data_IF_502636188912
#
_entry.id   IF_502636188912
#
_cell.length_a   1.000
_cell.length_b   1.000
_cell.length_c   1.000
_cell.angle_alpha   90.00
_cell.angle_beta   90.00
_cell.angle_gamma   90.00
#
_symmetry.space_group_name_H-M   'P 1'
#
loop_
_entity.id
_entity.type
_entity.pdbx_description
1 polymer ?
#
# COMPACT_ATOMS: atom_id res chain seq x y z
N UNK A 1 -0.49 -22.19 23.84
CA UNK A 1 -0.27 -21.10 23.24
C UNK A 1 0.85 -21.03 22.15
N UNK A 2 -0.02 -21.11 21.03
CA UNK A 2 0.52 -20.54 19.76
C UNK A 2 0.53 -19.38 19.60
N UNK A 3 1.08 -18.05 19.74
CA UNK A 3 0.50 -16.64 18.89
C UNK A 3 0.90 -17.07 17.46
N UNK A 4 -0.48 -16.93 16.84
CA UNK A 4 -0.37 -17.22 15.41
C UNK A 4 0.37 -15.27 15.28
N UNK A 5 1.43 -15.58 14.25
CA UNK A 5 1.99 -14.58 13.68
C UNK A 5 0.87 -13.88 13.03
N UNK A 6 0.57 -12.63 13.77
CA UNK A 6 -0.59 -11.68 13.07
C UNK A 6 0.20 -10.60 12.24
N UNK A 7 1.56 -10.75 11.57
CA UNK A 7 2.27 -10.59 10.74
C UNK A 7 2.20 -10.96 9.51
N UNK A 8 0.80 -11.87 8.96
CA UNK A 8 0.77 -12.67 7.45
C UNK A 8 0.16 -11.46 6.80
N UNK A 9 0.45 -9.99 6.26
CA UNK A 9 0.52 -9.56 5.25
C UNK A 9 1.17 -10.13 4.33
N UNK A 10 0.07 -11.07 3.20
CA UNK A 10 0.45 -11.83 2.43
C UNK A 10 1.21 -10.45 1.00
N UNK A 11 1.17 -11.17 0.16
CA UNK A 11 0.95 -10.54 -1.09
C UNK A 11 -0.75 -9.87 -1.34
N UNK A 12 -1.73 -10.52 -0.88
CA UNK A 12 -2.74 -9.82 -0.83
C UNK A 12 -3.27 -8.13 -0.63
N UNK A 13 -2.34 -8.18 1.01
CA UNK A 13 -2.35 -6.65 1.56
C UNK A 13 -1.31 -5.98 0.85
N UNK A 14 -0.09 -6.52 0.37
CA UNK A 14 0.53 -5.53 -0.51
C UNK A 14 1.08 -5.05 -1.59
N UNK A 15 0.21 -6.33 -2.36
CA UNK A 15 -0.40 -6.01 -3.90
C UNK A 15 -1.51 -5.18 -3.65
N UNK A 16 -2.54 -5.45 -2.98
CA UNK A 16 -3.80 -4.64 -3.11
C UNK A 16 -3.50 -2.79 -3.19
N UNK A 17 -2.55 -2.56 -2.20
CA UNK A 17 -2.03 -1.58 -2.27
C UNK A 17 -1.34 -0.89 -3.72
N UNK A 18 -0.72 -1.53 -4.02
CA UNK A 18 0.36 -1.54 -5.43
C UNK A 18 -1.14 -1.54 -6.49
N UNK A 19 -2.19 -2.19 -6.61
CA UNK A 19 -3.64 -2.37 -7.32
C UNK A 19 -4.21 -1.12 -6.93
N UNK A 20 -4.51 -0.60 -5.99
CA UNK A 20 -5.14 0.72 -5.96
C UNK A 20 -4.87 2.00 -6.07
N UNK A 21 -3.43 2.33 -6.05
CA UNK A 21 -2.32 3.28 -6.08
C UNK A 21 -2.78 3.23 -7.88
N UNK A 22 -2.48 1.86 -8.76
CA UNK A 22 -2.29 1.43 -10.48
C UNK A 22 -3.64 2.27 -11.12
N UNK A 23 -4.81 2.16 -9.91
CA UNK A 23 -6.24 2.02 -10.19
C UNK A 23 -6.39 3.79 -10.06
N UNK A 24 -5.40 4.63 -9.62
CA UNK A 24 -5.52 5.40 -8.57
C UNK A 24 -6.92 6.11 -7.95
N UNK A 25 -7.37 5.09 -7.32
CA UNK A 25 -8.13 4.40 -6.18
C UNK A 25 -7.85 5.05 -4.74
N UNK A 26 -8.03 6.64 -4.46
CA UNK A 26 -7.53 7.15 -2.64
C UNK A 26 -8.34 6.41 -2.33
N UNK A 27 -9.84 6.56 -2.34
CA UNK A 27 -10.49 5.69 -1.22
C UNK A 27 -9.35 4.19 -1.09
N UNK A 28 -9.48 3.15 -1.84
CA UNK A 28 -8.66 2.12 -1.78
C UNK A 28 -7.63 2.27 -0.97
N UNK A 29 -6.84 2.88 -1.47
CA UNK A 29 -5.63 3.63 -0.46
C UNK A 29 -5.51 3.64 1.17
N UNK A 30 -6.32 4.53 0.89
CA UNK A 30 -6.87 5.07 2.56
C UNK A 30 -7.00 4.00 2.83
N UNK A 31 -8.31 3.14 2.57
CA UNK A 31 -8.51 2.11 3.36
C UNK A 31 -7.91 1.15 3.53
N UNK A 32 -6.46 0.75 2.69
CA UNK A 32 -5.49 0.21 2.88
C UNK A 32 -4.42 0.16 3.78
N UNK A 33 -3.91 1.64 3.83
CA UNK A 33 -3.16 2.70 4.80
C UNK A 33 -3.84 2.27 6.32
N UNK A 34 -5.10 2.71 6.44
CA UNK A 34 -5.67 2.61 7.71
C UNK A 34 -5.79 1.33 8.31
N UNK A 35 -5.92 0.06 7.68
CA UNK A 35 -5.47 -1.31 7.92
C UNK A 35 -4.09 -1.86 8.02
N UNK A 36 -2.84 -0.99 8.34
CA UNK A 36 -1.88 -1.14 8.49
C UNK A 36 -1.15 -1.78 7.29
N UNK A 37 -1.24 -1.76 5.84
CA UNK A 37 -0.42 -1.71 4.75
C UNK A 37 0.79 -0.81 4.49
N UNK A 38 2.04 -1.47 4.43
CA UNK A 38 2.75 -0.36 4.25
C UNK A 38 3.23 -0.46 2.75
N UNK A 39 3.16 0.75 2.61
CA UNK A 39 3.51 1.50 0.93
C UNK A 39 4.77 1.33 0.27
N UNK A 40 5.99 0.92 1.44
CA UNK A 40 7.19 0.57 0.49
C UNK A 40 7.52 -0.80 0.45
N UNK A 41 6.81 -1.75 0.90
CA UNK A 41 6.71 -3.01 1.25
C UNK A 41 6.87 -3.78 -0.54
N UNK A 42 7.82 -4.75 -0.42
CA UNK A 42 7.69 -5.66 -1.64
C UNK A 42 8.30 -4.74 -3.27
N UNK A 43 8.54 -5.53 -3.77
CA UNK A 43 9.18 -4.76 -5.12
C UNK A 43 7.60 -4.02 -6.44
N UNK A 44 7.15 -4.69 -6.22
CA UNK A 44 5.41 -3.82 -6.62
C UNK A 44 4.79 -3.01 -5.43
N UNK A 45 5.60 -2.36 -4.35
CA UNK A 45 4.73 -1.42 -3.80
C UNK A 45 4.55 -0.34 -4.37
N UNK A 46 3.23 0.44 -3.40
CA UNK A 46 2.24 0.82 -3.65
C UNK A 46 3.22 2.45 -4.08
N UNK A 47 4.48 2.88 -3.47
CA UNK A 47 5.63 3.89 -4.07
C UNK A 47 5.96 3.45 -5.07
N UNK A 48 6.60 2.40 -5.17
CA UNK A 48 7.27 1.67 -6.93
C UNK A 48 6.09 1.94 -7.95
N UNK A 49 5.15 1.68 -7.48
CA UNK A 49 4.12 1.75 -8.65
C UNK A 49 3.73 3.52 -8.99
N UNK A 50 3.57 3.98 -7.78
CA UNK A 50 3.33 5.58 -7.94
C UNK A 50 4.64 5.97 -8.75
N UNK A 51 6.21 5.65 -8.57
CA UNK A 51 6.59 6.10 -9.49
C UNK A 51 6.76 5.76 -10.75
N UNK A 52 6.61 4.67 -10.75
CA UNK A 52 6.79 4.12 -12.26
C UNK A 52 5.82 4.00 -12.92
N UNK A 53 4.56 4.98 -12.74
CA UNK A 53 3.50 5.49 -13.38
C UNK A 53 3.02 7.17 -13.13
N UNK A 54 4.06 7.62 -12.92
CA UNK A 54 4.25 9.15 -12.42
C UNK A 54 2.95 9.69 -11.77
N UNK A 55 2.78 9.30 -10.47
CA UNK A 55 1.57 9.72 -10.16
C UNK A 55 1.55 10.51 -9.21
N UNK A 56 2.11 11.76 -9.24
CA UNK A 56 2.45 12.41 -7.52
C UNK A 56 0.97 12.77 -6.50
N UNK A 57 -0.10 12.71 -6.91
CA UNK A 57 -1.06 12.46 -5.92
C UNK A 57 -0.79 11.33 -5.27
N UNK A 58 -0.86 10.13 -5.85
CA UNK A 58 -0.82 9.21 -5.25
C UNK A 58 0.26 9.12 -4.03
N UNK A 59 1.61 9.19 -4.86
CA UNK A 59 2.87 9.86 -3.68
C UNK A 59 2.55 10.20 -2.88
N UNK A 60 1.80 11.71 -2.55
CA UNK A 60 1.71 12.39 -1.85
C UNK A 60 0.75 11.29 -0.67
N UNK A 61 -0.74 10.76 -1.03
CA UNK A 61 -1.27 10.48 -0.24
C UNK A 61 -0.38 9.08 0.30
N UNK A 62 0.16 7.96 -0.12
CA UNK A 62 1.06 7.48 0.44
C UNK A 62 2.03 7.80 1.56
N UNK A 63 2.51 8.66 1.37
CA UNK A 63 3.67 9.31 2.17
C UNK A 63 2.65 10.17 3.06
N UNK A 64 1.43 10.47 3.25
CA UNK A 64 0.56 11.57 4.29
C UNK A 64 0.44 10.60 5.26
N UNK A 65 -0.11 9.30 4.77
CA UNK A 65 -0.44 8.17 5.40
C UNK A 65 0.17 7.34 6.89
N UNK A 66 1.41 7.58 6.40
CA UNK A 66 2.83 6.90 7.49
C UNK A 66 2.77 7.06 8.25
N UNK A 67 2.76 8.47 8.73
CA UNK A 67 2.87 9.25 9.85
C UNK A 67 2.06 8.26 11.41
#
# INVERSE_FOLDING_TARGET
ARGADHTRINDRGQTALGAAVFRRSESGVRMLLDAGADPDLGRQSGVAVAQVFELPEMLRLLQDGSS
#
